data_IF_559410769479
#
_entry.id   IF_559410769479
#
_cell.length_a   1.000
_cell.length_b   1.000
_cell.length_c   1.000
_cell.angle_alpha   90.00
_cell.angle_beta   90.00
_cell.angle_gamma   90.00
#
_symmetry.space_group_name_H-M   'P 1'
#
loop_
_entity.id
_entity.type
_entity.pdbx_description
1 polymer ?
#
# COMPACT_ATOMS: atom_id res chain seq x y z
N UNK A 1 -19.47 -16.92 -11.31
CA UNK A 1 -19.22 -15.74 -10.51
C UNK A 1 -19.97 -15.51 -9.40
N UNK A 2 -18.97 -15.28 -8.79
CA UNK A 2 -19.15 -15.27 -7.24
C UNK A 2 -20.13 -13.55 -7.57
N UNK A 3 -21.30 -13.75 -6.51
CA UNK A 3 -22.25 -12.08 -6.60
C UNK A 3 -21.36 -11.68 -5.17
N UNK A 4 -21.01 -9.85 -6.09
CA UNK A 4 -20.93 -8.78 -5.16
C UNK A 4 -21.79 -7.84 -4.85
N UNK A 5 -21.40 -7.22 -3.99
CA UNK A 5 -22.32 -6.13 -3.41
C UNK A 5 -21.36 -5.10 -2.87
N UNK A 6 -22.18 -3.82 -3.13
CA UNK A 6 -21.46 -2.32 -3.10
C UNK A 6 -22.43 -2.49 -1.79
N UNK A 7 -21.22 -1.89 -0.84
CA UNK A 7 -22.14 -0.82 0.40
C UNK A 7 -21.03 0.18 0.80
N UNK A 8 -22.12 1.36 0.53
CA UNK A 8 -21.36 2.62 1.55
C UNK A 8 -20.86 2.81 2.53
N UNK A 9 -19.42 3.07 2.73
CA UNK A 9 -18.49 2.64 4.00
C UNK A 9 -18.48 4.26 4.77
N UNK A 10 -18.64 4.72 3.94
CA UNK A 10 -18.28 6.27 4.05
C UNK A 10 -19.13 7.08 3.71
N UNK A 11 -19.85 8.06 3.91
CA UNK A 11 -21.16 8.66 3.10
C UNK A 11 -20.67 10.08 3.23
N UNK A 12 -20.83 10.78 1.71
CA UNK A 12 -20.36 12.17 1.87
C UNK A 12 -22.00 12.82 2.21
N UNK A 13 -21.92 13.69 3.61
CA UNK A 13 -23.25 14.36 4.31
C UNK A 13 -23.31 15.56 3.36
N UNK A 14 -23.63 15.72 2.28
CA UNK A 14 -24.03 17.38 1.73
C UNK A 14 -25.20 17.97 2.85
N UNK A 15 -24.79 18.26 3.70
CA UNK A 15 -25.58 18.77 4.78
C UNK A 15 -25.02 20.34 4.55
N UNK A 16 -26.01 21.13 4.18
CA UNK A 16 -25.75 22.81 4.36
C UNK A 16 -24.73 23.55 3.57
N UNK A 17 -24.65 23.24 2.45
CA UNK A 17 -23.43 23.58 1.31
C UNK A 17 -21.95 22.96 1.72
N UNK A 18 -22.22 21.87 2.60
CA UNK A 18 -20.76 21.25 2.92
C UNK A 18 -20.45 20.08 1.94
N UNK A 19 -19.40 20.09 1.19
CA UNK A 19 -18.82 18.45 1.00
C UNK A 19 -18.02 18.01 1.79
N UNK A 20 -17.90 16.36 2.19
CA UNK A 20 -17.40 15.91 2.73
C UNK A 20 -16.53 15.04 1.67
N UNK A 21 -15.13 15.20 1.41
CA UNK A 21 -14.65 14.38 0.44
C UNK A 21 -14.08 13.59 1.41
N UNK A 22 -13.76 12.21 0.75
CA UNK A 22 -13.02 11.21 1.21
C UNK A 22 -11.96 10.67 0.40
N UNK A 23 -10.43 10.58 0.39
CA UNK A 23 -9.50 10.70 -0.13
C UNK A 23 -8.33 9.49 0.47
N UNK A 24 -7.72 8.82 -0.56
CA UNK A 24 -7.09 7.93 -0.22
C UNK A 24 -6.90 6.17 0.84
N UNK A 25 -7.96 5.76 0.40
CA UNK A 25 -8.72 5.15 1.23
C UNK A 25 -7.12 3.96 1.53
N UNK A 26 -6.99 3.52 2.72
CA UNK A 26 -5.46 2.78 2.47
C UNK A 26 -6.24 1.55 3.86
N UNK A 27 -6.25 0.22 3.49
CA UNK A 27 -6.77 -0.58 4.35
C UNK A 27 -5.82 -2.17 4.86
N UNK A 28 -6.10 -2.19 6.13
CA UNK A 28 -6.04 -3.61 6.56
C UNK A 28 -6.46 -4.34 7.36
N UNK A 29 -6.38 -5.48 7.73
CA UNK A 29 -7.16 -6.71 8.28
C UNK A 29 -6.42 -7.30 9.35
N UNK A 30 -7.02 -7.79 10.80
CA UNK A 30 -7.01 -8.57 11.65
C UNK A 30 -8.00 -9.24 12.26
N UNK A 31 -8.36 -10.28 12.14
CA UNK A 31 -8.99 -11.34 12.40
C UNK A 31 -10.43 -11.40 11.60
N UNK A 32 -11.31 -11.07 12.06
CA UNK A 32 -12.81 -10.82 11.52
C UNK A 32 -12.59 -8.87 11.25
N UNK A 33 -11.95 -8.77 11.54
CA UNK A 33 -11.71 -6.92 11.53
C UNK A 33 -11.00 -6.70 10.23
N UNK A 34 -11.84 -5.24 9.82
CA UNK A 34 -11.29 -4.62 8.44
C UNK A 34 -10.87 -3.09 8.64
N UNK A 35 -9.45 -2.60 8.69
CA UNK A 35 -9.56 -1.14 8.88
C UNK A 35 -9.38 -0.53 7.89
N UNK A 36 -9.90 0.73 8.06
CA UNK A 36 -10.22 1.82 6.92
C UNK A 36 -9.78 2.93 7.45
N UNK A 37 -8.33 3.50 6.85
CA UNK A 37 -8.12 4.66 7.54
C UNK A 37 -8.08 5.95 6.01
N UNK A 38 -8.65 6.45 5.99
CA UNK A 38 -9.28 7.99 5.10
C UNK A 38 -8.69 9.03 5.54
N UNK A 39 -8.71 9.86 4.46
CA UNK A 39 -8.47 11.24 4.67
C UNK A 39 -10.15 11.70 4.97
N UNK A 40 -10.32 12.57 5.54
CA UNK A 40 -11.91 13.05 5.45
C UNK A 40 -11.83 14.85 5.59
N UNK A 41 -11.90 15.53 4.17
CA UNK A 41 -12.01 17.05 4.20
C UNK A 41 -13.26 17.39 4.32
N UNK A 42 -14.06 18.57 4.86
CA UNK A 42 -15.08 19.75 5.09
C UNK A 42 -14.79 20.46 3.97
N UNK A 43 -15.26 20.55 2.54
CA UNK A 43 -14.78 21.62 1.64
C UNK A 43 -16.56 22.51 2.23
N UNK A 44 -16.39 23.86 2.00
CA UNK A 44 -17.85 24.78 2.17
C UNK A 44 -17.51 25.37 1.00
N UNK A 45 -19.12 25.73 0.32
CA UNK A 45 -19.19 26.61 -0.81
C UNK A 45 -19.42 27.82 0.04
N UNK A 46 -18.45 28.91 -0.66
CA UNK A 46 -18.75 30.40 -0.40
C UNK A 46 -18.67 30.85 -1.91
N UNK A 47 -19.94 30.96 -2.28
CA UNK A 47 -20.27 31.88 -3.48
C UNK A 47 -19.84 31.12 -4.85
N UNK A 48 -19.65 29.70 -5.25
CA UNK A 48 -19.52 29.63 -6.09
C UNK A 48 -17.70 28.60 -6.20
N UNK A 49 -16.95 28.97 -5.12
CA UNK A 49 -15.97 28.42 -4.30
C UNK A 49 -15.65 27.57 -3.59
N UNK A 50 -15.29 26.81 -3.87
CA UNK A 50 -15.42 25.21 -2.46
C UNK A 50 -13.70 25.43 -1.67
N UNK A 51 -13.82 26.06 -0.58
CA UNK A 51 -13.02 26.25 0.23
C UNK A 51 -12.61 24.76 1.49
N UNK A 52 -11.47 25.06 1.78
CA UNK A 52 -11.05 23.49 2.49
C UNK A 52 -11.41 24.23 3.96
N UNK A 53 -12.39 23.50 4.96
CA UNK A 53 -12.85 23.86 5.94
C UNK A 53 -12.14 23.19 7.19
N UNK A 54 -11.84 21.65 7.02
CA UNK A 54 -11.08 21.22 8.44
C UNK A 54 -10.35 19.74 7.22
N UNK A 55 -9.67 19.16 7.66
CA UNK A 55 -8.96 18.12 7.69
C UNK A 55 -8.72 17.21 8.28
N UNK A 56 -9.08 15.92 8.54
CA UNK A 56 -8.59 15.14 9.60
C UNK A 56 -8.82 13.68 8.55
N UNK A 57 -7.79 12.74 10.12
CA UNK A 57 -7.76 11.38 9.32
C UNK A 57 -8.74 10.78 10.23
N UNK A 58 -9.39 9.72 9.78
CA UNK A 58 -11.00 9.24 9.79
C UNK A 58 -10.81 7.72 9.88
N UNK A 59 -10.81 7.04 11.00
CA UNK A 59 -10.58 5.75 10.59
C UNK A 59 -11.90 4.94 10.90
N UNK A 60 -12.17 4.49 10.18
CA UNK A 60 -13.56 3.30 10.40
C UNK A 60 -13.40 1.51 10.67
N UNK A 61 -14.04 0.78 11.33
CA UNK A 61 -13.63 -0.23 11.64
C UNK A 61 -15.00 -1.01 11.14
N UNK A 62 -14.83 -2.51 10.34
CA UNK A 62 -15.71 -2.93 9.63
C UNK A 62 -15.62 -4.40 10.43
N UNK A 63 -16.53 -5.18 11.05
CA UNK A 63 -16.60 -6.68 11.85
C UNK A 63 -17.03 -7.17 10.62
N UNK A 64 -16.85 -8.49 10.04
CA UNK A 64 -17.16 -9.39 9.19
C UNK A 64 -18.16 -10.49 10.07
N UNK A 65 -19.33 -10.59 9.36
CA UNK A 65 -19.89 -11.64 10.32
C UNK A 65 -20.49 -12.56 9.07
N UNK A 66 -19.58 -14.21 9.59
CA UNK A 66 -19.94 -14.88 8.99
C UNK A 66 -21.37 -15.97 9.09
N UNK A 67 -22.66 -15.19 8.50
CA UNK A 67 -23.84 -15.92 8.62
C UNK A 67 -23.38 -16.84 7.56
N UNK A 68 -23.16 -18.38 8.05
CA UNK A 68 -23.44 -19.54 7.29
C UNK A 68 -24.92 -19.84 7.06
N UNK A 69 -25.13 -19.09 5.86
CA UNK A 69 -26.24 -19.40 5.14
C UNK A 69 -27.89 -18.06 5.06
N UNK A 70 -27.29 -16.68 5.06
CA UNK A 70 -27.73 -15.85 4.94
C UNK A 70 -27.68 -15.31 3.16
N UNK A 71 -28.66 -13.93 2.92
CA UNK A 71 -28.21 -13.33 1.42
C UNK A 71 -27.18 -12.56 1.92
N UNK A 72 -25.98 -11.78 0.90
CA UNK A 72 -24.81 -11.77 1.31
C UNK A 72 -25.20 -10.08 1.27
N UNK A 73 -26.05 -9.82 1.45
CA UNK A 73 -26.33 -8.18 1.96
C UNK A 73 -26.24 -8.41 4.04
N UNK A 74 -25.07 -7.86 4.40
CA UNK A 74 -24.76 -7.52 5.73
C UNK A 74 -23.76 -8.45 6.52
N UNK A 75 -22.72 -8.66 5.54
CA UNK A 75 -21.58 -9.33 5.85
C UNK A 75 -20.50 -8.51 6.31
N UNK A 76 -20.84 -7.54 6.68
CA UNK A 76 -19.88 -6.37 7.31
C UNK A 76 -20.58 -5.69 8.04
N UNK A 77 -20.22 -5.75 9.38
CA UNK A 77 -20.57 -4.21 10.16
C UNK A 77 -20.08 -3.20 10.31
N UNK A 78 -20.22 -2.18 9.94
CA UNK A 78 -19.65 -0.94 9.98
C UNK A 78 -19.73 0.02 11.26
N UNK A 79 -18.83 0.03 12.00
CA UNK A 79 -18.48 1.13 12.99
C UNK A 79 -18.65 2.67 12.99
N UNK A 80 -18.95 3.59 13.78
CA UNK A 80 -19.05 4.91 13.11
C UNK A 80 -18.02 5.31 12.98
N UNK A 81 -17.23 6.41 11.87
CA UNK A 81 -15.90 6.89 11.73
C UNK A 81 -15.39 7.55 13.12
N UNK A 82 -14.39 7.25 13.40
CA UNK A 82 -13.39 7.75 14.38
C UNK A 82 -12.21 8.58 13.98
N UNK A 83 -12.43 10.17 14.41
CA UNK A 83 -11.43 11.04 14.18
C UNK A 83 -10.16 10.63 14.84
N UNK A 84 -8.79 10.72 14.06
CA UNK A 84 -7.72 10.22 14.54
C UNK A 84 -6.80 11.71 14.82
N UNK A 85 -7.33 12.98 14.23
CA UNK A 85 -6.98 14.05 14.83
C UNK A 85 -5.98 14.37 16.10
N UNK A 86 -6.26 13.91 17.31
CA UNK A 86 -5.29 13.65 18.80
C UNK A 86 -4.26 12.93 18.43
N UNK A 87 -3.46 12.63 17.50
CA UNK A 87 -2.90 11.37 17.46
C UNK A 87 -1.52 11.98 18.41
N UNK A 88 -0.76 11.05 19.20
CA UNK A 88 0.13 10.86 20.37
C UNK A 88 1.44 10.59 19.24
N UNK A 89 2.40 11.42 19.35
CA UNK A 89 4.09 10.99 19.03
C UNK A 89 4.22 10.08 19.88
N UNK A 90 4.89 8.70 19.44
CA UNK A 90 5.57 8.19 20.34
C UNK A 90 6.65 9.02 21.53
N UNK A 91 6.77 9.48 22.18
CA UNK A 91 7.59 10.47 23.58
C UNK A 91 8.77 10.11 22.81
N UNK A 92 9.23 11.19 22.27
CA UNK A 92 10.84 12.22 22.89
C UNK A 92 10.39 13.39 22.74
N UNK A 93 10.97 14.11 23.55
CA UNK A 93 11.25 15.74 24.42
C UNK A 93 10.92 16.97 22.70
N UNK A 94 11.37 17.04 21.51
CA UNK A 94 11.15 17.46 20.54
C UNK A 94 10.15 17.36 19.95
N UNK A 95 8.65 17.32 19.66
CA UNK A 95 7.61 16.77 18.82
C UNK A 95 7.85 17.52 17.85
N UNK A 96 8.03 17.37 16.40
CA UNK A 96 7.45 17.54 15.37
C UNK A 96 6.13 17.96 15.30
N UNK A 97 5.43 19.21 15.08
CA UNK A 97 4.01 19.77 15.01
C UNK A 97 4.06 19.12 13.53
N UNK A 98 3.68 18.21 13.16
CA UNK A 98 2.74 17.74 11.39
C UNK A 98 1.53 18.86 11.14
N UNK A 99 1.43 19.93 10.53
CA UNK A 99 0.74 20.19 10.59
C UNK A 99 -0.62 19.77 10.37
N UNK A 100 -0.34 18.72 8.83
CA UNK A 100 -1.74 17.58 8.28
C UNK A 100 -0.75 16.46 8.25
N UNK A 101 -1.32 15.32 8.54
CA UNK A 101 -0.99 13.77 8.16
C UNK A 101 -2.25 13.41 7.19
N UNK A 102 -1.91 12.24 6.50
CA UNK A 102 -2.73 11.96 5.36
C UNK A 102 -2.53 10.35 5.04
N UNK A 103 -3.70 9.37 5.00
CA UNK A 103 -3.14 8.21 4.63
C UNK A 103 -2.57 8.16 2.80
N UNK A 104 -1.54 7.61 2.85
CA UNK A 104 -0.84 7.35 1.48
C UNK A 104 -1.96 6.41 0.68
N UNK A 105 -2.91 5.70 0.94
CA UNK A 105 -3.55 4.89 -0.20
C UNK A 105 -3.60 3.62 -0.18
N UNK A 106 -4.19 2.94 -0.48
CA UNK A 106 -3.94 1.08 -0.97
C UNK A 106 -3.37 0.61 0.51
N UNK A 107 -2.74 -0.40 0.72
CA UNK A 107 -2.58 -1.25 1.97
C UNK A 107 -1.53 -0.59 3.02
N UNK A 108 -2.40 -0.98 4.04
CA UNK A 108 -1.42 -1.11 5.19
C UNK A 108 -1.05 -2.87 5.68
N UNK A 109 -0.67 -2.75 6.72
CA UNK A 109 0.10 -3.93 7.23
C UNK A 109 -0.34 -4.74 8.54
N UNK A 110 -0.41 -5.20 8.45
CA UNK A 110 -0.44 -6.66 9.99
C UNK A 110 1.08 -7.11 10.24
N UNK A 111 1.51 -6.76 11.25
CA UNK A 111 3.05 -7.26 11.65
C UNK A 111 2.90 -8.55 12.36
N UNK A 112 3.39 -9.57 12.38
CA UNK A 112 3.84 -10.78 12.81
C UNK A 112 2.95 -10.54 14.22
N UNK A 113 3.73 -9.76 15.29
CA UNK A 113 3.57 -9.53 16.56
C UNK A 113 2.19 -8.67 17.08
N UNK A 114 0.85 -8.67 15.77
CA UNK A 114 -0.15 -8.28 15.95
C UNK A 114 -0.42 -6.32 15.73
N UNK A 115 0.45 -5.90 15.57
CA UNK A 115 0.88 -4.11 15.11
C UNK A 115 0.19 -4.43 14.14
N UNK A 116 -1.01 -3.09 14.23
CA UNK A 116 -1.33 -2.69 12.69
C UNK A 116 -0.36 -1.11 12.24
N UNK A 117 -0.61 -1.21 10.82
CA UNK A 117 0.58 -0.15 10.61
C UNK A 117 0.02 0.04 9.67
N UNK A 118 -0.42 1.82 9.34
CA UNK A 118 -0.35 2.58 8.01
C UNK A 118 0.15 3.18 7.88
N UNK A 119 1.03 3.27 6.17
CA UNK A 119 1.34 4.28 5.64
C UNK A 119 1.37 5.50 5.99
N UNK A 120 1.23 6.90 6.21
CA UNK A 120 1.33 8.17 6.11
C UNK A 120 2.08 9.24 5.02
N UNK A 121 1.70 10.06 5.13
CA UNK A 121 2.04 11.43 5.08
C UNK A 121 1.91 12.43 5.17
N UNK A 122 2.66 12.85 5.48
CA UNK A 122 2.70 14.18 6.40
C UNK A 122 3.82 15.73 5.77
N UNK A 123 3.26 16.47 6.64
CA UNK A 123 4.16 17.69 6.09
C UNK A 123 4.89 18.39 7.22
N UNK A 124 6.09 18.95 7.19
CA UNK A 124 6.77 19.77 8.26
C UNK A 124 6.64 21.34 8.01
N UNK A 125 7.27 22.29 8.64
CA UNK A 125 6.76 23.31 8.75
C UNK A 125 7.65 24.19 7.75
N UNK A 126 7.99 23.55 7.45
CA UNK A 126 8.99 24.21 5.35
C UNK A 126 7.70 23.94 4.15
N UNK A 127 6.53 23.29 4.67
CA UNK A 127 6.30 22.31 4.03
C UNK A 127 6.53 21.26 3.00
N UNK A 128 7.49 20.86 3.62
CA UNK A 128 8.37 19.51 2.76
C UNK A 128 7.69 18.24 2.95
N UNK A 129 7.26 17.34 2.07
CA UNK A 129 7.00 16.06 2.18
C UNK A 129 7.64 15.13 3.23
N UNK A 130 6.84 14.02 4.09
CA UNK A 130 8.16 13.20 4.62
C UNK A 130 6.90 12.04 5.14
N UNK A 131 7.57 10.85 4.73
CA UNK A 131 7.01 9.68 4.87
C UNK A 131 7.00 9.22 6.00
N UNK A 132 5.78 8.70 6.71
CA UNK A 132 6.09 7.50 7.93
C UNK A 132 4.73 6.93 8.14
N UNK A 133 4.56 7.02 9.48
CA UNK A 133 3.63 5.14 9.63
C UNK A 133 2.69 6.14 11.24
N UNK A 134 1.84 5.32 10.98
CA UNK A 134 1.03 5.20 12.22
C UNK A 134 0.72 4.20 12.48
N UNK A 135 0.53 3.69 13.84
CA UNK A 135 0.33 1.98 14.00
C UNK A 135 -0.36 2.10 15.22
N UNK A 136 -0.85 0.96 15.54
CA UNK A 136 -1.44 0.70 16.88
C UNK A 136 -1.09 -0.85 17.41
N UNK A 137 -0.83 -0.94 18.07
CA UNK A 137 -0.59 -2.22 19.50
C UNK A 137 -1.41 -3.10 20.10
N UNK A 138 -2.63 -2.38 20.34
CA UNK A 138 -3.94 -2.35 21.22
C UNK A 138 -5.40 -3.15 20.24
N UNK A 139 -5.30 -3.81 18.90
CA UNK A 139 -6.09 -3.89 17.86
C UNK A 139 -6.94 -2.98 17.95
N UNK A 140 -6.76 -1.50 17.18
CA UNK A 140 -6.86 0.04 16.86
C UNK A 140 -7.55 0.93 17.92
N UNK A 141 -7.31 0.28 19.33
CA UNK A 141 -7.95 1.02 20.11
C UNK A 141 -7.18 2.48 20.20
N UNK A 142 -5.90 2.31 20.21
CA UNK A 142 -5.28 3.80 20.39
C UNK A 142 -3.86 3.44 18.83
N UNK A 143 -3.50 4.87 18.55
CA UNK A 143 -2.74 5.26 17.45
C UNK A 143 -1.95 6.17 17.80
N UNK A 144 -0.76 5.99 17.17
CA UNK A 144 0.65 6.51 17.47
C UNK A 144 1.48 7.00 16.26
N UNK A 145 1.77 8.05 16.19
CA UNK A 145 2.56 8.15 15.36
C UNK A 145 4.18 8.16 15.23
N UNK A 146 5.00 7.25 14.17
CA UNK A 146 6.75 6.91 14.54
C UNK A 146 7.28 8.23 14.71
N UNK A 147 8.59 8.34 15.74
CA UNK A 147 9.17 9.51 15.71
C UNK A 147 9.77 9.52 14.29
N UNK A 148 10.32 8.42 14.15
CA UNK A 148 11.08 8.82 12.47
C UNK A 148 10.33 9.12 11.46
N UNK A 149 11.17 9.44 10.36
CA UNK A 149 10.35 10.43 9.04
C UNK A 149 11.50 9.70 8.18
N UNK A 150 11.22 9.60 6.84
CA UNK A 150 12.06 9.68 5.29
C UNK A 150 12.83 10.70 5.68
N UNK A 151 13.54 11.03 4.62
CA UNK A 151 13.87 12.57 3.84
C UNK A 151 13.07 13.19 3.81
N UNK A 152 13.21 14.69 3.74
CA UNK A 152 12.42 15.25 2.96
C UNK A 152 12.36 15.10 1.35
N UNK A 153 11.37 15.63 1.02
CA UNK A 153 10.71 15.52 0.01
C UNK A 153 10.61 13.67 -0.50
N UNK A 154 10.37 13.39 -0.07
CA UNK A 154 9.64 11.68 -0.44
C UNK A 154 7.82 11.19 -0.07
N UNK A 155 7.44 11.16 -0.98
CA UNK A 155 6.45 10.79 -0.98
C UNK A 155 5.25 9.41 -1.14
N UNK A 156 4.09 9.26 -1.18
CA UNK A 156 3.61 7.87 -1.41
C UNK A 156 3.94 6.69 -0.51
N UNK A 157 4.72 6.63 0.29
CA UNK A 157 4.88 5.26 0.70
C UNK A 157 3.96 4.42 0.85
N UNK A 158 4.42 3.02 0.80
CA UNK A 158 3.99 2.12 0.37
C UNK A 158 4.79 1.00 1.05
N UNK A 159 4.53 0.20 2.24
CA UNK A 159 5.23 -0.48 3.11
C UNK A 159 4.55 -2.17 3.08
N UNK A 160 5.16 -2.80 3.97
CA UNK A 160 5.01 -4.05 3.88
C UNK A 160 6.03 -4.96 5.27
N UNK A 161 6.00 -6.17 5.43
CA UNK A 161 6.77 -6.63 6.39
C UNK A 161 7.42 -7.84 6.30
N UNK A 162 8.70 -7.19 6.13
CA UNK A 162 10.26 -8.78 5.60
C UNK A 162 10.62 -8.79 6.78
N UNK A 163 11.15 -10.07 7.28
CA UNK A 163 11.96 -10.92 8.61
C UNK A 163 11.70 -9.82 9.60
N UNK A 164 10.57 -9.36 9.95
CA UNK A 164 10.62 -8.82 11.07
C UNK A 164 10.85 -7.46 11.40
N UNK A 165 11.39 -6.69 10.37
CA UNK A 165 11.64 -5.43 9.61
C UNK A 165 10.29 -5.21 8.79
N UNK A 166 9.96 -3.65 9.22
CA UNK A 166 9.14 -2.70 8.47
C UNK A 166 10.02 -2.48 7.06
N UNK A 167 9.46 -2.55 5.75
CA UNK A 167 9.99 -1.96 4.66
C UNK A 167 9.16 -0.78 4.38
N UNK A 168 9.93 0.36 3.92
CA UNK A 168 9.19 0.79 2.71
C UNK A 168 9.34 1.65 1.50
N UNK A 169 8.63 1.98 0.37
CA UNK A 169 9.24 2.35 -0.38
C UNK A 169 8.56 3.47 -0.69
N UNK A 170 9.06 4.70 -0.82
CA UNK A 170 8.76 6.10 -1.42
C UNK A 170 8.96 7.08 -2.15
N UNK A 171 8.17 7.66 -3.18
CA UNK A 171 8.62 8.16 -3.94
C UNK A 171 9.62 9.84 -3.91
N UNK A 172 10.79 9.58 -3.81
CA UNK A 172 11.61 10.35 -3.74
C UNK A 172 11.95 11.73 -5.08
N UNK A 173 12.81 13.29 -4.60
CA UNK A 173 13.36 13.81 -5.52
C UNK A 173 13.97 12.66 -6.90
N UNK A 174 14.86 11.98 -6.30
CA UNK A 174 15.61 11.34 -7.45
C UNK A 174 14.92 10.15 -7.53
N UNK A 175 13.91 9.58 -7.44
CA UNK A 175 13.15 8.46 -7.69
C UNK A 175 12.75 7.47 -6.32
N UNK A 176 12.21 6.08 -6.87
CA UNK A 176 11.86 5.51 -5.31
C UNK A 176 13.02 5.04 -4.62
N UNK A 177 12.80 5.25 -3.42
CA UNK A 177 14.11 4.58 -2.13
C UNK A 177 13.05 3.89 -1.44
N UNK A 178 14.19 3.13 -1.24
CA UNK A 178 13.51 1.84 -0.01
C UNK A 178 14.05 2.12 1.52
N UNK A 179 13.39 1.87 2.30
CA UNK A 179 13.70 2.16 4.32
C UNK A 179 13.56 1.10 4.69
N UNK A 180 14.13 0.59 5.92
CA UNK A 180 14.13 -0.88 6.42
C UNK A 180 14.09 0.03 7.79
N UNK A 181 12.92 -0.50 8.50
CA UNK A 181 13.07 0.22 10.18
C UNK A 181 12.74 -1.55 10.80
N UNK A 182 13.56 -1.40 12.10
CA UNK A 182 13.47 -2.47 12.83
C UNK A 182 13.12 -2.18 14.18
N UNK A 183 12.98 -0.79 14.44
CA UNK A 183 12.25 -0.24 15.78
C UNK A 183 11.16 0.84 15.21
N UNK A 184 10.19 0.24 14.45
CA UNK A 184 8.62 0.63 13.92
C UNK A 184 8.51 2.09 13.67
N UNK A 185 9.39 2.21 13.16
CA UNK A 185 9.70 3.91 12.36
C UNK A 185 10.15 5.21 13.46
N UNK A 186 11.24 4.45 13.65
CA UNK A 186 11.89 5.42 15.06
C UNK A 186 13.10 5.56 14.00
N UNK A 187 13.80 4.66 13.54
CA UNK A 187 14.51 4.93 12.87
C UNK A 187 14.38 3.86 11.23
N UNK A 188 14.63 4.72 10.46
CA UNK A 188 14.69 4.47 8.82
C UNK A 188 16.31 4.40 8.32
N UNK A 189 16.92 2.84 8.43
CA UNK A 189 17.85 3.22 7.57
C UNK A 189 18.00 2.99 5.69
N UNK A 190 17.93 4.06 4.95
CA UNK A 190 17.84 3.98 4.00
C UNK A 190 18.84 2.55 2.89
N UNK A 191 18.48 2.24 2.31
CA UNK A 191 19.05 1.00 1.50
C UNK A 191 19.19 1.67 0.06
N UNK A 192 20.28 3.10 -0.25
CA UNK A 192 20.17 2.87 -1.75
C UNK A 192 20.22 2.30 -2.87
N UNK A 193 18.96 1.54 -3.41
CA UNK A 193 18.70 0.73 -4.80
C UNK A 193 18.87 -1.03 -4.04
N UNK A 194 18.56 -1.30 -2.80
CA UNK A 194 18.97 -2.49 -2.08
C UNK A 194 17.66 -3.24 -1.63
N UNK A 195 16.35 -3.22 -2.43
CA UNK A 195 15.77 -4.99 -2.37
C UNK A 195 16.58 -5.14 -3.26
N UNK A 196 17.43 -6.15 -3.47
CA UNK A 196 18.17 -7.23 -4.69
C UNK A 196 16.78 -7.43 -5.12
N UNK A 197 16.91 -7.33 -6.13
CA UNK A 197 15.77 -7.43 -7.73
C UNK A 197 14.39 -6.72 -7.22
N UNK A 198 14.33 -5.53 -6.43
CA UNK A 198 13.11 -4.74 -6.43
C UNK A 198 14.24 -3.08 -7.22
N UNK A 199 13.42 -3.05 -8.69
CA UNK A 199 14.07 -2.00 -9.61
C UNK A 199 13.89 -1.25 -8.98
N UNK A 200 13.90 -0.11 -8.40
CA UNK A 200 13.67 1.38 -7.36
C UNK A 200 14.36 2.63 -8.38
N UNK A 201 14.87 2.99 -9.60
CA UNK A 201 15.82 3.16 -10.14
C UNK A 201 15.31 3.97 -11.25
N UNK A 202 14.66 4.85 -11.33
CA UNK A 202 14.50 5.92 -12.63
C UNK A 202 16.14 5.85 -13.18
N UNK A 203 15.45 6.13 -14.67
CA UNK A 203 16.94 6.45 -15.57
C UNK A 203 16.94 7.94 -15.66
N UNK A 204 17.74 8.23 -15.79
CA UNK A 204 18.01 10.15 -15.73
C UNK A 204 17.18 10.65 -16.63
N UNK A 205 16.30 10.96 -16.80
CA UNK A 205 15.36 11.87 -16.60
C UNK A 205 14.07 12.45 -15.82
N UNK A 206 13.57 13.31 -15.79
CA UNK A 206 12.51 14.30 -15.27
C UNK A 206 11.20 13.90 -15.45
N UNK A 207 11.44 13.24 -16.39
CA UNK A 207 10.21 12.03 -16.92
C UNK A 207 10.04 10.45 -17.25
N UNK A 208 10.98 9.97 -16.83
CA UNK A 208 11.42 8.81 -16.42
C UNK A 208 10.77 7.99 -15.73
N UNK A 209 9.13 7.81 -15.62
CA UNK A 209 8.42 7.02 -14.50
C UNK A 209 8.55 5.42 -15.00
N UNK A 210 9.09 5.14 -15.57
CA UNK A 210 9.52 3.71 -16.25
C UNK A 210 9.43 2.57 -15.65
N UNK A 211 10.05 3.29 -13.58
CA UNK A 211 10.02 1.68 -12.97
C UNK A 211 9.58 2.10 -11.99
N UNK A 212 8.34 2.48 -11.60
CA UNK A 212 7.61 2.42 -10.58
C UNK A 212 7.06 1.95 -10.10
N UNK A 213 7.53 1.14 -8.35
CA UNK A 213 6.07 0.49 -7.64
C UNK A 213 5.18 0.92 -7.31
N UNK A 214 3.86 0.32 -7.70
CA UNK A 214 3.04 1.04 -7.40
C UNK A 214 2.45 -0.04 -5.95
N UNK A 215 2.48 -0.95 -6.11
CA UNK A 215 1.71 -2.43 -5.03
C UNK A 215 3.35 -2.99 -4.13
N UNK A 216 2.98 -3.27 -3.24
CA UNK A 216 3.98 -3.98 -2.72
C UNK A 216 3.16 -4.98 -1.05
N UNK A 217 3.12 -6.41 -1.38
CA UNK A 217 2.66 -7.23 -0.59
C UNK A 217 3.65 -8.50 -0.02
N UNK A 218 3.71 -8.81 0.77
CA UNK A 218 4.45 -9.97 1.90
C UNK A 218 3.42 -10.89 1.28
N UNK A 219 3.63 -12.30 0.71
CA UNK A 219 3.13 -13.76 0.87
C UNK A 219 3.63 -14.77 1.35
N UNK A 220 2.75 -15.90 1.85
CA UNK A 220 3.66 -17.29 1.80
C UNK A 220 3.23 -18.30 0.44
N UNK A 221 3.68 -18.29 -0.64
CA UNK A 221 3.24 -19.08 -1.79
C UNK A 221 4.87 -20.36 -1.90
N UNK A 222 3.82 -21.64 -1.50
CA UNK A 222 4.42 -22.50 -1.47
C UNK A 222 5.24 -23.01 -0.70
N UNK A 223 4.76 -22.45 0.57
CA UNK A 223 5.50 -22.43 1.75
C UNK A 223 6.64 -21.54 1.64
N UNK A 224 7.47 -20.94 0.56
CA UNK A 224 8.28 -19.58 1.18
C UNK A 224 7.68 -18.46 1.04
N UNK A 225 7.86 -17.37 2.33
CA UNK A 225 8.00 -15.78 2.02
C UNK A 225 8.52 -15.51 0.81
N UNK A 226 7.84 -14.75 0.37
CA UNK A 226 8.23 -13.68 -0.60
C UNK A 226 7.71 -12.23 -0.54
N UNK A 227 8.09 -11.34 -1.11
CA UNK A 227 7.62 -10.33 -1.19
C UNK A 227 7.19 -10.09 -3.30
N UNK A 228 5.41 -9.89 -3.61
CA UNK A 228 4.74 -9.66 -4.88
C UNK A 228 5.25 -8.04 -5.14
N UNK A 229 5.22 -7.71 -5.95
CA UNK A 229 5.38 -6.22 -6.22
C UNK A 229 4.80 -5.82 -7.89
N UNK A 230 3.98 -4.66 -7.64
CA UNK A 230 3.57 -4.47 -8.83
C UNK A 230 4.53 -3.43 -9.13
N UNK A 231 5.56 -3.25 -10.75
CA UNK A 231 6.28 -2.13 -11.23
C UNK A 231 5.20 -1.96 -12.87
N UNK A 232 5.38 -0.31 -12.86
CA UNK A 232 4.98 0.74 -13.85
C UNK A 232 6.56 -0.29 -14.80
N UNK A 233 6.27 0.21 -16.24
CA UNK A 233 7.12 0.33 -17.28
C UNK A 233 6.79 0.30 -18.95
N UNK A 234 7.78 0.17 -19.41
CA UNK A 234 7.63 0.41 -20.98
C UNK A 234 6.86 -1.17 -21.69
N UNK A 235 5.90 -1.20 -22.29
CA UNK A 235 5.38 -2.07 -23.32
C UNK A 235 6.66 -2.62 -24.11
N UNK A 236 6.81 -3.65 -24.59
CA UNK A 236 7.90 -4.37 -25.60
C UNK A 236 7.37 -3.58 -26.63
N UNK A 237 8.59 -2.56 -26.98
CA UNK A 237 8.79 -1.92 -28.46
C UNK A 237 7.86 -0.46 -28.15
N UNK A 238 7.42 -0.08 -27.66
CA UNK A 238 6.90 1.23 -27.17
C UNK A 238 8.41 2.23 -26.20
N UNK A 239 7.57 3.56 -26.84
CA UNK A 239 8.58 4.77 -25.76
C UNK A 239 7.49 5.25 -24.85
N UNK A 240 6.21 4.50 -24.61
CA UNK A 240 5.29 4.97 -23.73
C UNK A 240 5.18 3.74 -21.98
N UNK A 241 5.15 4.07 -21.26
CA UNK A 241 4.02 3.75 -20.16
C UNK A 241 3.13 3.04 -20.25
N UNK A 242 3.07 1.60 -20.56
CA UNK A 242 2.34 1.08 -21.26
C UNK A 242 1.79 -0.24 -20.72
N UNK A 243 2.30 -1.15 -19.34
CA UNK A 243 1.91 -2.06 -18.65
C UNK A 243 2.59 -2.27 -16.91
N UNK A 244 1.49 -2.53 -16.69
CA UNK A 244 1.77 -2.91 -14.96
C UNK A 244 2.28 -4.82 -14.95
N UNK A 245 3.21 -4.51 -14.13
CA UNK A 245 4.46 -5.98 -14.26
C UNK A 245 4.39 -6.25 -13.10
N UNK A 246 4.24 -7.65 -13.17
CA UNK A 246 4.28 -8.56 -11.73
C UNK A 246 5.73 -9.02 -11.58
N UNK A 247 6.30 -8.75 -10.48
CA UNK A 247 7.64 -9.75 -10.05
C UNK A 247 7.30 -10.09 -8.54
N UNK A 248 7.89 -11.24 -8.03
CA UNK A 248 8.49 -11.94 -7.46
C UNK A 248 9.84 -11.80 -6.71
N UNK A 249 10.24 -11.54 -5.46
CA UNK A 249 11.54 -11.65 -4.97
C UNK A 249 11.12 -12.41 -3.39
N UNK A 250 12.63 -12.97 -3.30
CA UNK A 250 13.17 -13.09 -1.89
C UNK A 250 14.07 -12.89 -0.71
N UNK A 251 14.39 -11.21 -1.61
CA UNK A 251 15.10 -10.37 -1.16
C UNK A 251 16.53 -10.52 -1.45
N UNK A 252 16.71 -11.97 -2.13
CA UNK A 252 18.41 -12.60 -2.97
C UNK A 252 17.53 -12.73 -3.91
N UNK A 253 17.01 -13.03 -4.52
CA UNK A 253 16.64 -13.53 -5.85
C UNK A 253 15.29 -12.60 -6.35
N UNK A 254 15.14 -12.28 -7.62
CA UNK A 254 13.84 -11.71 -8.16
C UNK A 254 13.73 -12.34 -9.62
N UNK A 255 12.21 -12.81 -9.74
CA UNK A 255 12.10 -13.11 -10.84
C UNK A 255 10.74 -12.11 -11.45
N UNK A 256 10.76 -12.04 -12.95
CA UNK A 256 9.73 -11.22 -13.41
C UNK A 256 8.96 -12.21 -13.83
N UNK A 257 7.39 -12.01 -13.21
CA UNK A 257 6.46 -12.79 -13.98
C UNK A 257 5.79 -12.85 -15.39
N UNK A 258 6.01 -11.28 -15.68
CA UNK A 258 5.14 -10.62 -17.27
C UNK A 258 4.28 -9.46 -16.49
N UNK A 259 3.73 -8.90 -17.65
CA UNK A 259 2.53 -8.44 -17.70
C UNK A 259 1.02 -8.50 -17.31
N UNK A 260 0.21 -8.01 -16.31
CA UNK A 260 -0.45 -8.17 -15.87
C UNK A 260 -2.03 -7.47 -16.18
N UNK A 261 -1.31 -6.24 -16.27
CA UNK A 261 -2.37 -5.32 -17.27
C UNK A 261 -1.86 -4.41 -18.01
N UNK A 262 -2.59 -3.79 -19.25
CA UNK A 262 -1.76 -2.93 -20.05
C UNK A 262 -2.03 -1.28 -19.64
N UNK A 263 -1.56 -0.46 -19.57
CA UNK A 263 -1.46 1.58 -19.18
C UNK A 263 -2.39 1.67 -20.92
N UNK A 264 -3.73 2.61 -20.58
CA UNK A 264 -4.51 3.03 -21.99
C UNK A 264 -3.54 5.00 -21.96
N UNK A 265 -3.48 5.53 -23.31
CA UNK A 265 -3.03 6.54 -23.71
C UNK A 265 -3.30 7.23 -22.33
N UNK A 266 -4.90 7.48 -21.76
CA UNK A 266 -5.25 8.67 -20.71
C UNK A 266 -5.32 7.89 -19.53
N UNK A 267 -4.53 7.05 -18.73
CA UNK A 267 -5.13 6.19 -17.74
C UNK A 267 -3.37 5.88 -17.25
N UNK A 268 -2.55 5.92 -17.47
CA UNK A 268 -1.04 5.89 -17.00
C UNK A 268 -0.32 5.95 -15.35
N UNK A 269 -1.22 6.49 -14.56
CA UNK A 269 -1.27 7.20 -13.22
C UNK A 269 -2.16 6.09 -12.26
N UNK A 270 -2.92 5.44 -12.43
CA UNK A 270 -4.28 4.93 -11.87
C UNK A 270 -4.16 4.00 -11.20
N UNK A 271 -4.35 4.15 -9.59
CA UNK A 271 -3.77 3.03 -8.26
C UNK A 271 -4.21 1.90 -8.94
N UNK A 272 -3.28 0.97 -8.26
CA UNK A 272 -3.26 -0.55 -8.44
C UNK A 272 -2.90 -1.35 -7.34
N UNK A 273 -3.15 -1.92 -6.65
CA UNK A 273 -3.30 -3.33 -5.54
C UNK A 273 -3.24 -4.72 -5.81
N UNK A 274 -2.47 -5.29 -4.92
CA UNK A 274 -2.29 -6.86 -4.81
C UNK A 274 -3.19 -7.38 -3.72
N UNK A 275 -3.79 -8.49 -3.87
CA UNK A 275 -4.11 -9.39 -2.88
C UNK A 275 -3.76 -10.75 -3.05
N UNK A 276 -3.03 -11.24 -2.24
CA UNK A 276 -3.04 -12.75 -1.80
C UNK A 276 -3.99 -13.26 -0.62
N UNK A 277 -4.62 -13.93 -0.85
CA UNK A 277 -5.87 -14.75 -0.13
C UNK A 277 -6.34 -15.93 0.13
N UNK A 278 -5.90 -16.81 0.64
CA UNK A 278 -6.76 -18.74 0.27
C UNK A 278 -6.02 -18.79 -0.92
N UNK A 279 -4.12 -18.97 -1.23
CA UNK A 279 -3.67 -19.10 -2.00
C UNK A 279 -4.07 -18.88 -3.41
N UNK A 280 -5.03 -17.19 -3.44
CA UNK A 280 -5.39 -17.04 -4.69
C UNK A 280 -4.48 -15.70 -4.94
N UNK A 281 -3.80 -15.32 -6.01
CA UNK A 281 -3.65 -13.96 -6.59
C UNK A 281 -4.36 -12.98 -7.35
N UNK A 282 -4.64 -11.89 -6.84
CA UNK A 282 -5.42 -11.01 -7.02
C UNK A 282 -4.95 -9.55 -7.64
N UNK A 283 -5.40 -8.62 -8.45
CA UNK A 283 -5.15 -7.56 -9.03
C UNK A 283 -6.32 -6.54 -9.17
N UNK A 284 -5.84 -5.32 -8.01
CA UNK A 284 -7.24 -4.27 -8.34
C UNK A 284 -6.67 -3.25 -9.22
N UNK A 285 -7.60 -2.65 -9.93
CA UNK A 285 -7.00 -1.42 -10.73
C UNK A 285 -8.26 -0.58 -11.35
N UNK A 286 -8.05 0.32 -10.71
CA UNK A 286 -8.59 1.84 -11.39
C UNK A 286 -8.72 2.09 -12.85
N UNK A 287 -9.64 2.15 -13.39
CA UNK A 287 -9.76 2.47 -15.26
C UNK A 287 -10.66 3.86 -15.11
N UNK A 288 -9.92 4.98 -15.74
CA UNK A 288 -10.88 5.98 -16.16
C UNK A 288 -10.71 6.06 -17.58
N UNK A 289 -11.92 6.70 -18.01
CA UNK A 289 -12.68 6.44 -19.68
C UNK A 289 -13.22 8.02 -19.19
N UNK A 290 -13.35 8.22 -20.58
CA UNK A 290 -13.96 9.99 -20.61
C UNK A 290 -15.80 9.40 -20.48
N UNK A 291 -16.76 8.30 -20.42
CA UNK A 291 -17.19 8.18 -19.78
C UNK A 291 -17.55 7.96 -18.44
N UNK A 292 -16.57 7.68 -18.24
CA UNK A 292 -16.41 7.66 -15.84
C UNK A 292 -15.41 6.98 -15.55
N UNK A 293 -14.92 6.26 -14.22
CA UNK A 293 -14.33 5.70 -13.71
C UNK A 293 -14.63 4.09 -13.65
N UNK A 294 -14.30 3.32 -13.04
CA UNK A 294 -14.31 1.87 -13.50
C UNK A 294 -13.22 1.27 -12.56
N UNK A 295 -13.43 0.27 -11.52
CA UNK A 295 -12.72 -0.80 -11.14
C UNK A 295 -12.73 -2.05 -11.56
N UNK A 296 -11.61 -2.92 -12.18
CA UNK A 296 -11.24 -3.76 -12.83
C UNK A 296 -10.57 -4.71 -11.92
N UNK A 297 -11.11 -6.19 -11.45
CA UNK A 297 -10.65 -7.20 -10.36
C UNK A 297 -10.20 -8.24 -11.44
N UNK A 298 -9.05 -8.87 -11.64
CA UNK A 298 -8.19 -9.58 -12.04
C UNK A 298 -7.75 -10.54 -11.69
N UNK A 299 -8.24 -11.92 -11.67
CA UNK A 299 -7.60 -13.26 -10.86
C UNK A 299 -5.97 -13.69 -11.55
N UNK A 300 -5.08 -13.90 -11.13
CA UNK A 300 -3.88 -13.68 -11.47
C UNK A 300 -2.96 -15.21 -11.09
N UNK A 301 -4.36 -16.22 -11.82
CA UNK A 301 -4.18 -17.17 -11.71
C UNK A 301 -2.47 -18.43 -12.38
N UNK A 302 -2.19 -17.90 -13.83
CA UNK A 302 -1.72 -18.66 -14.55
C UNK A 302 0.10 -18.17 -13.99
N UNK A 303 -0.21 -16.56 -13.79
CA UNK A 303 0.96 -15.99 -13.17
C UNK A 303 1.20 -16.81 -11.95
N UNK A 304 0.12 -16.91 -10.89
CA UNK A 304 0.38 -17.41 -9.86
C UNK A 304 1.11 -18.76 -9.44
N UNK A 305 0.86 -19.90 -11.09
CA UNK A 305 1.03 -21.31 -11.16
C UNK A 305 2.36 -21.00 -11.58
N UNK A 306 3.17 -20.11 -12.51
CA UNK A 306 4.31 -19.62 -12.53
C UNK A 306 5.52 -19.57 -11.53
N UNK A 307 4.81 -18.28 -10.95
CA UNK A 307 5.51 -18.33 -9.75
C UNK A 307 5.61 -19.16 -8.50
N UNK A 308 4.73 -20.20 -8.20
CA UNK A 308 4.79 -21.93 -7.73
C UNK A 308 5.63 -22.46 -8.25
N UNK A 309 5.95 -22.59 -9.68
CA UNK A 309 7.06 -22.89 -10.45
C UNK A 309 8.32 -22.84 -10.07
N UNK A 310 8.75 -21.37 -10.23
CA UNK A 310 9.96 -20.71 -9.92
C UNK A 310 10.18 -20.65 -8.48
N UNK A 311 9.69 -20.95 -7.26
CA UNK A 311 9.81 -20.83 -6.19
C UNK A 311 10.00 -22.23 -5.88
N UNK A 312 9.43 -23.20 -6.70
CA UNK A 312 10.03 -24.43 -5.97
C UNK A 312 11.54 -25.04 -6.92
N UNK A 313 11.18 -24.41 -7.94
CA UNK A 313 13.09 -24.46 -8.48
C UNK A 313 13.86 -23.83 -7.84
N UNK A 314 13.89 -22.86 -6.86
CA UNK A 314 14.47 -22.04 -5.91
C UNK A 314 14.76 -22.64 -4.54
N UNK A 315 14.21 -23.63 -4.47
CA UNK A 315 13.59 -24.25 -3.03
C UNK A 315 14.62 -25.78 -3.33
N UNK A 316 14.74 -26.44 -4.90
CA UNK A 316 15.53 -27.39 -4.61
C UNK A 316 16.89 -26.93 -4.89
N UNK A 317 16.88 -25.58 -5.41
CA UNK A 317 18.32 -25.79 -6.04
C UNK A 317 19.35 -25.10 -4.48
N UNK A 318 18.74 -24.35 -3.59
CA UNK A 318 18.93 -24.44 -2.27
C UNK A 318 19.06 -25.17 -1.43
N UNK A 319 18.54 -26.07 -1.56
CA UNK A 319 18.63 -27.44 -0.93
C UNK A 319 19.88 -28.42 -1.76
N UNK A 320 20.08 -28.36 -3.10
CA UNK A 320 20.87 -29.25 -3.65
C UNK A 320 22.63 -28.55 -3.20
N UNK A 321 22.21 -27.17 -3.05
CA UNK A 321 23.76 -26.32 -2.95
C UNK A 321 24.36 -26.67 -1.46
N UNK A 322 22.98 -26.50 -0.62
CA UNK A 322 23.34 -27.06 0.96
C UNK A 322 23.60 -27.90 1.36
N UNK A 323 23.74 -29.26 0.35
CA UNK A 323 23.63 -30.48 0.36
C UNK A 323 25.70 -30.87 0.30
N UNK A 324 25.82 -29.65 -0.63
CA UNK A 324 27.23 -30.14 -1.19
C UNK A 324 28.39 -29.58 0.07
N UNK A 325 29.26 -30.82 0.94
CA UNK A 325 30.29 -30.83 1.34
C UNK A 325 31.41 -29.84 0.62
N UNK A 326 31.92 -28.81 1.67
CA UNK A 326 33.16 -28.04 0.28
C UNK A 326 34.37 -29.17 1.06
N UNK A 327 35.21 -29.61 -0.37
CA UNK A 327 36.65 -30.41 0.16
C UNK A 327 37.15 -29.68 1.23
N UNK A 328 37.26 -29.94 2.60
CA UNK A 328 38.49 -29.02 3.49
C UNK A 328 39.92 -29.44 3.03
#
# INVERSE_FOLDING_TARGET
>A
QSPWNAHTVLSNASVNNRLVGMVSPTTTTKGDKVFLLAESSELFDESGDMLLKSLDLTLVVGTVTNSTGGEPSGRISWENPKSLSSLKTSAAAHEPKFENVFPSGGSGVLMEGGTLVFPVLAFDDDSDALSMIIYSTDNGENWMLSNGTSPKECENPRITEWEGSLLMIADCEDGQRVYESRDMGTTWTGTIGTLPGVWTKSQTSLLDLSLHVDALITATVAEKKVMLYIQRGYALGEDEIAALYLWVTDNNRSFYVGPVAMEDDGNWMLPSTLLYSDGKLHLLKQRDTNEGSSISLSRLTEELSTIESVLSTWVQKDLFFSSLSIPT
#
